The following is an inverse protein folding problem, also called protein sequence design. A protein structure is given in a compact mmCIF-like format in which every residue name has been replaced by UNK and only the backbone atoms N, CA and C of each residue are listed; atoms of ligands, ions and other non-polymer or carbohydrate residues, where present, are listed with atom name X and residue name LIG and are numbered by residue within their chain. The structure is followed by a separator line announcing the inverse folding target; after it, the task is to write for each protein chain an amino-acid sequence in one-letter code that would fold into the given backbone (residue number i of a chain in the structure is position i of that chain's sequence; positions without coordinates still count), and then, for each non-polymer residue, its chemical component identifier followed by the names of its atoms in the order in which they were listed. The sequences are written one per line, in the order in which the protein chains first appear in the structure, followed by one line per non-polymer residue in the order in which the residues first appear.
data_IF_890645114534
#
_entry.id   IF_890645114534
#
_cell.length_a   1.000
_cell.length_b   1.000
_cell.length_c   1.000
_cell.angle_alpha   90.00
_cell.angle_beta   90.00
_cell.angle_gamma   90.00
#
_symmetry.space_group_name_H-M   'P 1'
#
loop_
_entity.id
_entity.type
_entity.pdbx_description
1 polymer ?
#
# COMPACT_ATOMS: atom_id res chain seq x y z
N UNK A 1 -13.63 -29.48 -17.75
CA UNK A 1 -12.69 -27.78 -18.84
C UNK A 1 -11.54 -27.53 -17.64
N UNK A 2 -10.72 -26.98 -18.35
CA UNK A 2 -9.69 -25.88 -17.34
C UNK A 2 -9.94 -24.13 -17.11
N UNK A 3 -10.29 -23.81 -16.46
CA UNK A 3 -10.55 -22.40 -15.94
C UNK A 3 -9.49 -21.75 -16.55
N UNK A 4 -9.46 -20.25 -17.43
CA UNK A 4 -8.82 -19.39 -17.80
C UNK A 4 -7.53 -18.94 -17.01
N UNK A 5 -8.21 -18.47 -15.94
CA UNK A 5 -7.79 -17.68 -14.78
C UNK A 5 -7.56 -18.61 -13.66
N UNK A 6 -6.71 -18.52 -13.43
CA UNK A 6 -6.11 -18.87 -11.81
C UNK A 6 -7.62 -18.36 -10.79
N UNK A 7 -7.78 -19.40 -9.54
CA UNK A 7 -8.32 -19.00 -8.38
C UNK A 7 -8.22 -17.54 -7.93
N UNK A 8 -9.71 -17.12 -7.93
CA UNK A 8 -9.60 -15.52 -7.50
C UNK A 8 -10.13 -14.91 -5.56
N UNK A 9 -8.52 -15.43 -5.45
CA UNK A 9 -8.39 -15.17 -3.93
C UNK A 9 -8.60 -14.01 -3.37
N UNK A 10 -8.67 -12.33 -3.77
CA UNK A 10 -9.29 -11.50 -3.05
C UNK A 10 -11.26 -11.85 -2.57
N UNK A 11 -11.61 -12.91 -4.12
CA UNK A 11 -12.86 -12.93 -4.18
C UNK A 11 -13.44 -13.52 -2.91
N UNK A 12 -12.57 -14.66 -2.25
CA UNK A 12 -12.94 -15.78 -1.24
C UNK A 12 -12.38 -15.16 0.04
N UNK A 13 -11.63 -14.14 0.04
CA UNK A 13 -11.30 -13.29 1.37
C UNK A 13 -12.27 -12.42 1.67
N UNK A 14 -13.35 -11.95 0.51
CA UNK A 14 -14.31 -10.64 0.34
C UNK A 14 -15.75 -11.17 1.22
N UNK A 15 -15.66 -12.37 0.48
CA UNK A 15 -16.66 -13.51 1.10
C UNK A 15 -16.71 -14.15 2.41
N UNK A 16 -15.25 -14.62 3.01
CA UNK A 16 -15.13 -14.92 4.38
C UNK A 16 -15.69 -13.36 5.49
N UNK A 17 -14.93 -12.54 4.50
CA UNK A 17 -15.20 -11.19 5.53
C UNK A 17 -16.56 -10.88 5.98
N UNK A 18 -17.38 -10.54 4.74
CA UNK A 18 -19.20 -10.38 4.23
C UNK A 18 -19.62 -11.62 5.21
N UNK A 19 -19.15 -12.80 5.97
CA UNK A 19 -20.06 -14.05 6.38
C UNK A 19 -19.97 -13.11 7.84
N UNK A 20 -18.95 -12.80 8.40
CA UNK A 20 -18.39 -11.97 9.46
C UNK A 20 -18.99 -11.07 10.25
N UNK A 21 -19.02 -9.90 8.84
CA UNK A 21 -19.31 -8.39 9.06
C UNK A 21 -20.66 -7.95 8.05
N UNK A 22 -21.51 -7.29 8.87
CA UNK A 22 -23.10 -7.16 8.06
C UNK A 22 -22.61 -5.52 7.21
N UNK A 23 -22.76 -5.39 6.31
CA UNK A 23 -23.12 -4.29 5.28
C UNK A 23 -23.54 -2.81 5.65
N UNK A 24 -24.52 -3.16 6.98
CA UNK A 24 -25.40 -1.86 7.38
C UNK A 24 -24.48 -1.04 8.20
N UNK A 25 -23.33 -1.56 8.74
CA UNK A 25 -22.55 -0.77 9.31
C UNK A 25 -21.18 0.35 8.44
N UNK A 26 -20.96 0.81 7.83
CA UNK A 26 -19.97 1.01 6.37
C UNK A 26 -19.10 2.26 7.03
N UNK A 27 -19.67 2.48 8.22
CA UNK A 27 -18.39 3.25 9.13
C UNK A 27 -17.81 2.26 10.28
N UNK A 28 -18.21 1.54 10.75
CA UNK A 28 -17.29 0.76 11.57
C UNK A 28 -16.77 0.15 10.88
N UNK A 29 -15.37 -0.25 12.08
CA UNK A 29 -14.45 -0.91 11.91
C UNK A 29 -14.49 -2.13 10.70
N UNK A 30 -15.28 -2.54 10.94
CA UNK A 30 -15.88 -4.00 9.50
C UNK A 30 -16.35 -3.35 8.70
N UNK A 31 -16.95 -2.88 8.66
CA UNK A 31 -17.09 -2.08 7.61
C UNK A 31 -16.48 -1.44 6.29
N UNK A 32 -15.09 -0.55 6.85
CA UNK A 32 -13.96 -0.02 6.10
C UNK A 32 -12.88 -1.46 5.51
N UNK A 33 -13.21 -2.15 6.68
CA UNK A 33 -12.44 -3.95 6.17
C UNK A 33 -12.74 -4.25 4.88
N UNK A 34 -14.43 -4.43 4.74
CA UNK A 34 -15.14 -4.77 3.70
C UNK A 34 -15.00 -3.97 2.55
N UNK A 35 -15.39 -2.69 2.66
CA UNK A 35 -15.03 -1.95 1.61
C UNK A 35 -13.53 -2.03 0.83
N UNK A 36 -12.54 -2.03 1.47
CA UNK A 36 -11.01 -2.63 1.65
C UNK A 36 -10.44 -3.49 0.69
N UNK A 37 -11.78 -5.15 1.11
CA UNK A 37 -11.19 -5.95 0.87
C UNK A 37 -11.83 -6.09 -0.91
N UNK A 38 -13.13 -5.26 -0.65
CA UNK A 38 -13.83 -5.24 -2.27
C UNK A 38 -13.22 -4.38 -3.29
N UNK A 39 -12.03 -3.42 -2.78
CA UNK A 39 -11.66 -2.78 -3.34
C UNK A 39 -10.05 -3.41 -4.09
N UNK A 40 -9.43 -4.65 -3.28
CA UNK A 40 -8.88 -5.48 -3.40
C UNK A 40 -9.39 -6.29 -4.81
N UNK A 41 -10.08 -6.44 -4.39
CA UNK A 41 -11.24 -7.69 -5.41
C UNK A 41 -11.31 -7.05 -6.31
N UNK A 42 -11.64 -5.62 -6.72
CA UNK A 42 -12.24 -4.93 -7.82
C UNK A 42 -10.70 -4.46 -8.61
N UNK A 43 -9.41 -4.69 -7.93
CA UNK A 43 -8.03 -4.62 -8.68
C UNK A 43 -7.70 -5.62 -9.73
N UNK A 44 -7.65 -6.86 -9.15
CA UNK A 44 -7.35 -8.32 -9.70
C UNK A 44 -8.31 -8.23 -10.51
N UNK A 45 -9.91 -7.72 -10.93
CA UNK A 45 -10.61 -7.66 -12.03
C UNK A 45 -10.35 -7.00 -12.82
N UNK A 46 -9.86 -5.64 -12.40
CA UNK A 46 -9.13 -4.86 -13.41
C UNK A 46 -8.10 -5.10 -14.06
N UNK A 47 -6.96 -6.10 -13.58
CA UNK A 47 -5.85 -6.81 -13.82
C UNK A 47 -6.33 -7.61 -15.60
N UNK A 48 -7.50 -8.77 -14.83
CA UNK A 48 -8.00 -9.56 -15.85
C UNK A 48 -8.74 -8.74 -16.97
N UNK A 49 -9.56 -7.90 -16.96
CA UNK A 49 -10.09 -7.56 -18.04
C UNK A 49 -9.01 -6.67 -19.13
N UNK A 50 -7.80 -5.92 -18.48
CA UNK A 50 -7.29 -6.03 -18.96
C UNK A 50 -6.16 -6.60 -20.13
N UNK A 51 -5.90 -7.95 -19.23
CA UNK A 51 -5.08 -9.19 -20.23
C UNK A 51 -5.91 -9.36 -20.95
N UNK A 52 -7.27 -9.66 -20.59
CA UNK A 52 -8.27 -10.33 -21.62
C UNK A 52 -8.03 -9.40 -23.15
N UNK A 53 -8.38 -7.77 -22.79
CA UNK A 53 -7.98 -6.91 -24.11
C UNK A 53 -6.62 -7.18 -24.96
N UNK A 54 -6.18 -7.20 -23.65
CA UNK A 54 -4.60 -7.17 -24.62
C UNK A 54 -4.28 -8.76 -25.15
N UNK A 55 -4.61 -10.06 -24.75
CA UNK A 55 -4.28 -11.43 -25.30
C UNK A 55 -5.77 -11.51 -26.51
N UNK A 56 -6.51 -11.27 -26.32
CA UNK A 56 -7.77 -11.94 -27.34
C UNK A 56 -7.43 -11.55 -28.76
N UNK A 57 -6.95 -10.28 -29.15
CA UNK A 57 -6.58 -9.95 -30.55
C UNK A 57 -5.28 -10.61 -30.87
N UNK A 58 -4.75 -10.79 -29.69
CA UNK A 58 -3.45 -11.65 -30.13
C UNK A 58 -3.68 -12.70 -30.95
N UNK A 59 -4.82 -13.89 -30.19
CA UNK A 59 -5.32 -15.07 -30.46
C UNK A 59 -6.02 -14.92 -31.31
N UNK A 60 -6.86 -14.45 -31.91
CA UNK A 60 -7.27 -14.24 -32.70
C UNK A 60 -6.60 -14.26 -34.00
N UNK A 61 -5.55 -13.48 -34.55
CA UNK A 61 -4.45 -13.52 -35.56
C UNK A 61 -3.47 -14.71 -35.17
N UNK A 62 -3.36 -15.69 -34.32
CA UNK A 62 -2.92 -16.62 -34.08
C UNK A 62 -3.93 -17.82 -34.86
N UNK A 63 -5.09 -18.05 -33.85
CA UNK A 63 -5.92 -18.64 -35.36
C UNK A 63 -5.92 -18.16 -36.45
N UNK A 64 -6.18 -17.54 -36.94
CA UNK A 64 -5.73 -17.00 -38.48
C UNK A 64 -4.84 -17.64 -38.83
N UNK A 65 -3.61 -17.91 -38.60
CA UNK A 65 -2.78 -18.35 -38.98
C UNK A 65 -2.50 -19.56 -39.42
N UNK A 66 -3.07 -20.31 -38.22
CA UNK A 66 -3.41 -22.00 -37.89
C UNK A 66 -2.45 -22.23 -36.68
N UNK A 67 -1.54 -21.43 -36.01
CA UNK A 67 -0.80 -21.80 -35.04
C UNK A 67 -1.35 -22.47 -33.63
N UNK A 68 -2.87 -21.79 -33.19
CA UNK A 68 -3.65 -22.43 -32.43
C UNK A 68 -4.60 -22.60 -32.46
N UNK A 69 -5.31 -23.34 -31.96
CA UNK A 69 -6.83 -24.23 -32.34
C UNK A 69 -7.92 -23.09 -31.63
N UNK A 70 -8.83 -23.15 -32.27
CA UNK A 70 -10.10 -22.40 -32.30
C UNK A 70 -10.64 -22.49 -30.37
N UNK A 71 -10.06 -23.86 -29.79
CA UNK A 71 -10.64 -24.09 -28.43
C UNK A 71 -9.89 -22.78 -27.41
N UNK A 72 -9.22 -22.78 -27.92
CA UNK A 72 -8.22 -21.50 -26.80
C UNK A 72 -8.83 -19.86 -27.24
N UNK A 73 -9.60 -20.08 -28.33
CA UNK A 73 -10.38 -18.83 -28.40
C UNK A 73 -11.66 -18.38 -27.61
N UNK A 74 -12.58 -19.92 -27.80
CA UNK A 74 -13.62 -20.22 -27.20
C UNK A 74 -13.73 -19.89 -25.52
N UNK A 75 -12.05 -20.36 -25.21
CA UNK A 75 -11.69 -20.50 -23.25
C UNK A 75 -11.47 -18.94 -23.02
N UNK A 76 -10.99 -18.16 -23.81
CA UNK A 76 -10.80 -16.79 -23.18
C UNK A 76 -12.05 -16.13 -23.49
N UNK A 77 -12.83 -16.38 -24.33
CA UNK A 77 -13.93 -15.69 -24.76
C UNK A 77 -15.20 -16.35 -23.96
N UNK A 78 -15.12 -17.36 -23.35
CA UNK A 78 -15.53 -17.83 -21.60
C UNK A 78 -15.10 -16.87 -20.50
N UNK A 79 -14.05 -17.02 -20.63
CA UNK A 79 -13.51 -16.53 -19.33
C UNK A 79 -13.84 -14.69 -19.12
N UNK A 80 -13.70 -14.06 -20.38
CA UNK A 80 -14.75 -12.49 -20.59
C UNK A 80 -15.78 -13.12 -20.10
N UNK A 81 -16.37 -13.43 -20.55
CA UNK A 81 -18.30 -13.27 -20.05
C UNK A 81 -18.24 -13.79 -18.10
N UNK A 82 -17.16 -14.54 -17.69
CA UNK A 82 -17.02 -15.10 -16.30
C UNK A 82 -16.51 -13.57 -15.73
N UNK A 83 -15.72 -12.74 -15.90
CA UNK A 83 -14.86 -11.63 -15.75
C UNK A 83 -16.11 -10.45 -15.71
N UNK A 84 -16.98 -10.32 -17.17
CA UNK A 84 -17.99 -9.87 -16.92
C UNK A 84 -18.83 -9.48 -15.65
N UNK A 85 -19.43 -10.76 -15.52
CA UNK A 85 -20.41 -11.35 -14.50
C UNK A 85 -19.74 -10.71 -13.46
N UNK A 86 -18.60 -11.25 -12.72
CA UNK A 86 -17.90 -10.90 -11.76
C UNK A 86 -17.86 -9.40 -11.36
N UNK A 87 -17.63 -8.56 -12.39
CA UNK A 87 -17.32 -6.82 -12.39
C UNK A 87 -18.86 -6.69 -11.97
N UNK A 88 -19.78 -7.10 -12.37
CA UNK A 88 -21.32 -6.70 -12.39
C UNK A 88 -21.53 -7.38 -10.40
N UNK A 89 -21.22 -8.39 -9.79
CA UNK A 89 -20.98 -8.84 -8.93
C UNK A 89 -20.62 -7.48 -7.76
N UNK A 90 -19.43 -7.05 -8.47
CA UNK A 90 -18.32 -5.97 -7.39
C UNK A 90 -19.81 -4.70 -7.50
N UNK A 91 -19.81 -4.49 -8.57
CA UNK A 91 -20.85 -3.02 -8.69
C UNK A 91 -22.11 -3.30 -7.96
N UNK A 92 -22.67 -4.20 -8.00
CA UNK A 92 -23.51 -4.45 -7.09
C UNK A 92 -23.32 -4.19 -5.75
N UNK A 93 -22.39 -5.17 -4.95
CA UNK A 93 -22.07 -4.63 -4.18
C UNK A 93 -21.77 -4.15 -3.42
N UNK A 94 -20.62 -2.83 -3.99
CA UNK A 94 -20.40 -1.55 -3.95
C UNK A 94 -21.78 -0.44 -3.69
N UNK A 95 -22.96 -0.72 -4.44
CA UNK A 95 -23.92 0.15 -4.36
C UNK A 95 -24.27 -0.09 -3.13
N UNK A 96 -24.33 -1.67 -2.89
CA UNK A 96 -24.92 -2.08 -0.97
C UNK A 96 -24.61 -1.17 0.21
N UNK A 97 -22.63 -1.09 0.05
CA UNK A 97 -21.86 -0.39 0.65
C UNK A 97 -22.35 0.62 0.81
N UNK A 98 -22.25 1.22 -0.30
CA UNK A 98 -21.97 3.03 -0.46
C UNK A 98 -22.50 3.30 -1.74
N UNK A 99 -23.89 3.63 -1.70
CA UNK A 99 -25.05 4.60 -2.69
C UNK A 99 -23.98 5.37 -3.68
N UNK A 100 -24.39 5.09 -5.12
CA UNK A 100 -23.37 5.75 -6.13
C UNK A 100 -21.71 5.13 -6.42
N UNK A 101 -21.51 4.40 -5.11
CA UNK A 101 -20.09 3.86 -5.28
C UNK A 101 -20.06 2.83 -6.69
N UNK A 102 -21.04 2.13 -6.92
CA UNK A 102 -20.51 1.11 -8.20
C UNK A 102 -19.91 1.66 -9.03
N UNK A 103 -20.23 2.87 -9.54
CA UNK A 103 -19.83 3.22 -10.81
C UNK A 103 -18.38 4.20 -11.01
N UNK A 104 -17.57 4.15 -9.71
CA UNK A 104 -16.57 4.43 -8.70
C UNK A 104 -15.41 3.98 -8.91
N UNK A 105 -16.22 2.64 -8.08
CA UNK A 105 -15.07 1.64 -7.84
C UNK A 105 -14.05 1.39 -8.78
N UNK A 106 -14.47 1.13 -9.96
CA UNK A 106 -13.10 0.55 -10.68
C UNK A 106 -12.14 1.45 -10.85
N UNK A 107 -12.40 2.77 -11.14
CA UNK A 107 -11.56 4.12 -11.54
C UNK A 107 -10.75 4.12 -10.37
N UNK A 108 -11.37 3.89 -9.37
CA UNK A 108 -10.36 3.80 -7.77
C UNK A 108 -10.11 2.72 -7.80
N UNK A 109 -10.33 1.38 -8.22
CA UNK A 109 -8.97 0.23 -8.35
C UNK A 109 -8.21 0.77 -9.67
N UNK A 110 -8.50 0.82 -10.13
CA UNK A 110 -7.42 1.55 -11.48
C UNK A 110 -6.27 2.42 -11.26
N UNK A 111 -6.98 3.52 -10.57
CA UNK A 111 -6.06 4.43 -9.61
C UNK A 111 -4.99 3.70 -8.36
N UNK A 112 -5.58 3.32 -7.72
CA UNK A 112 -4.72 2.47 -6.87
C UNK A 112 -3.88 1.15 -7.37
N UNK A 113 -4.11 0.69 -8.29
CA UNK A 113 -2.82 0.16 -9.31
C UNK A 113 -2.32 0.28 -9.59
N UNK A 114 -2.17 1.53 -10.22
CA UNK A 114 -1.19 2.50 -11.12
C UNK A 114 -0.07 3.02 -10.10
N UNK A 115 -0.96 3.15 -8.57
CA UNK A 115 -0.03 3.62 -7.53
C UNK A 115 0.92 2.74 -7.18
N UNK A 116 0.24 1.29 -7.09
CA UNK A 116 1.21 0.24 -6.18
C UNK A 116 2.21 -0.59 -6.84
N UNK A 117 2.06 0.27 -8.38
CA UNK A 117 3.07 -0.19 -9.67
C UNK A 117 4.28 0.67 -9.30
N UNK A 118 3.57 2.02 -9.06
CA UNK A 118 4.66 3.08 -9.65
C UNK A 118 5.45 2.80 -7.65
N UNK A 119 4.88 2.43 -6.60
CA UNK A 119 5.13 2.48 -5.54
C UNK A 119 6.89 0.98 -5.70
N UNK A 120 6.21 0.23 -6.22
CA UNK A 120 7.01 -1.28 -6.30
C UNK A 120 8.60 -0.83 -7.08
N UNK A 121 8.28 0.08 -8.63
CA UNK A 121 9.07 0.37 -9.01
C UNK A 121 9.83 1.27 -8.43
N UNK A 122 9.63 2.43 -7.47
CA UNK A 122 10.41 2.98 -6.75
C UNK A 122 11.41 2.49 -5.48
N UNK A 123 10.55 0.93 -4.91
CA UNK A 123 11.32 0.64 -4.36
C UNK A 123 12.39 -0.39 -4.84
N UNK A 124 12.21 -1.33 -5.78
CA UNK A 124 13.04 -1.34 -6.63
C UNK A 124 14.41 -0.79 -6.95
N UNK A 125 13.65 0.49 -7.62
CA UNK A 125 14.88 1.24 -7.89
C UNK A 125 16.21 1.84 -6.21
N UNK A 126 15.73 2.09 -5.23
CA UNK A 126 16.10 2.38 -4.59
C UNK A 126 17.12 1.00 -3.74
N UNK A 127 16.42 -0.11 -4.00
CA UNK A 127 17.31 -1.43 -3.62
C UNK A 127 18.65 -1.70 -4.40
N UNK A 128 18.32 -1.34 -5.76
CA UNK A 128 19.24 -1.24 -6.91
C UNK A 128 19.99 -0.49 -6.64
N UNK A 129 19.89 0.88 -5.97
CA UNK A 129 20.62 1.87 -5.87
C UNK A 129 21.52 1.76 -4.67
N UNK A 130 21.16 1.05 -3.45
CA UNK A 130 21.63 0.78 -1.94
C UNK A 130 22.87 -0.42 -2.57
N UNK A 131 22.68 -1.39 -3.60
CA UNK A 131 23.40 -2.75 -3.51
C UNK A 131 24.76 -1.63 -4.51
N UNK A 132 24.44 -0.88 -5.16
CA UNK A 132 25.83 -0.04 -5.95
C UNK A 132 26.70 0.88 -5.52
N UNK A 133 26.24 1.19 -4.19
CA UNK A 133 27.22 1.40 -2.59
C UNK A 133 28.12 1.07 -2.42
N UNK A 134 29.71 0.66 -2.87
CA UNK A 134 30.71 -0.25 -2.42
C UNK A 134 30.64 0.08 -0.65
N UNK A 135 31.11 -0.52 -0.18
CA UNK A 135 31.52 -0.78 1.12
C UNK A 135 32.93 0.01 1.39
N UNK A 136 32.45 1.73 1.94
CA UNK A 136 33.54 2.44 2.72
C UNK A 136 34.90 0.95 3.04
N UNK A 137 35.71 1.20 2.88
CA UNK A 137 37.05 0.64 3.26
C UNK A 137 37.12 1.83 4.04
N UNK A 138 38.01 1.71 5.43
CA UNK A 138 38.49 2.61 6.24
C UNK A 138 39.58 2.89 6.00
N UNK A 139 39.93 4.63 4.98
CA UNK A 139 41.09 4.70 4.57
C UNK A 139 41.30 5.81 5.82
N UNK A 140 42.60 5.58 6.29
CA UNK A 140 43.29 6.71 6.86
C UNK A 140 44.88 6.08 7.09
N UNK A 141 45.93 6.55 6.24
CA UNK A 141 47.20 6.59 6.34
C UNK A 141 48.28 8.22 7.04
N UNK A 142 48.45 7.03 8.07
CA UNK A 142 49.46 8.32 9.10
C UNK A 142 50.13 9.61 8.66
N UNK A 143 50.18 10.44 9.29
CA UNK A 143 51.72 11.03 10.06
C UNK A 143 50.91 12.52 10.87
N UNK A 144 51.72 12.97 12.18
CA UNK A 144 53.01 12.41 12.87
C UNK A 144 53.29 13.04 13.78
N UNK A 145 53.70 11.92 15.03
CA UNK A 145 54.77 12.72 16.54
C UNK A 145 54.43 13.40 17.58
N UNK A 146 53.99 12.58 18.51
CA UNK A 146 55.12 12.38 19.56
C UNK A 146 54.21 13.53 21.09
N UNK A 147 53.77 13.08 22.36
CA UNK A 147 54.31 13.07 23.43
C UNK A 147 53.51 12.20 24.64
N UNK A 148 54.23 11.16 25.00
CA UNK A 148 54.41 10.83 26.17
C UNK A 148 53.13 10.72 27.38
N UNK A 149 52.87 9.08 27.98
CA UNK A 149 52.56 9.12 28.72
C UNK A 149 51.47 7.15 29.13
N UNK A 150 52.16 6.53 29.94
CA UNK A 150 51.37 4.96 29.42
C UNK A 150 50.80 4.98 30.83
N UNK A 151 49.81 3.86 31.19
CA UNK A 151 48.71 2.44 30.33
C UNK A 151 47.75 2.59 31.01
N UNK A 152 46.34 1.93 30.99
CA UNK A 152 46.57 0.52 30.78
C UNK A 152 45.16 -0.48 29.80
N UNK A 153 46.04 -1.27 29.38
CA UNK A 153 44.61 -2.73 29.13
C UNK A 153 44.02 -3.06 28.17
N UNK A 154 43.98 -4.30 27.56
CA UNK A 154 43.59 -4.83 26.46
C UNK A 154 42.03 -4.83 26.29
N UNK A 155 41.71 -4.79 24.74
CA UNK A 155 40.13 -5.17 24.25
C UNK A 155 40.05 -6.37 24.54
N UNK A 156 38.79 -6.56 24.78
CA UNK A 156 37.82 -7.39 24.27
C UNK A 156 36.33 -6.93 23.96
N UNK A 157 36.10 -7.59 22.75
CA UNK A 157 35.26 -6.54 22.09
C UNK A 157 34.11 -8.34 21.57
N UNK A 158 33.36 -8.15 22.57
CA UNK A 158 32.00 -8.81 21.64
C UNK A 158 30.88 -8.52 22.53
N UNK A 159 29.99 -7.89 22.26
CA UNK A 159 28.37 -7.56 22.46
C UNK A 159 27.97 -6.32 21.57
N UNK A 160 26.98 -6.18 20.96
CA UNK A 160 25.76 -7.13 21.03
C UNK A 160 24.95 -6.48 19.47
N UNK A 161 24.11 -7.72 19.00
CA UNK A 161 22.66 -7.13 19.04
C UNK A 161 22.06 -6.14 19.18
N UNK A 162 21.93 -5.46 19.30
CA UNK A 162 20.39 -4.08 19.72
C UNK A 162 20.55 -2.66 18.78
N UNK A 163 19.53 -2.76 17.82
CA UNK A 163 19.40 -1.63 17.43
C UNK A 163 18.09 -1.46 17.05
N UNK A 164 16.76 -1.58 17.54
CA UNK A 164 15.65 -1.15 17.40
C UNK A 164 15.55 0.12 17.85
N UNK A 165 14.57 0.70 16.99
CA UNK A 165 13.83 2.49 17.53
C UNK A 165 13.48 2.21 18.89
N UNK A 166 13.53 2.39 19.92
CA UNK A 166 13.07 2.86 21.48
C UNK A 166 11.91 3.34 21.00
N UNK A 167 11.10 2.44 21.63
CA UNK A 167 9.19 3.33 22.38
C UNK A 167 9.44 4.00 22.87
N UNK A 168 9.32 5.09 22.15
CA UNK A 168 9.01 6.64 23.52
C UNK A 168 8.12 6.35 24.24
N UNK A 169 8.36 6.35 25.73
CA UNK A 169 7.41 6.23 27.09
C UNK A 169 5.58 6.46 26.71
N UNK A 170 4.87 5.82 27.04
CA UNK A 170 3.53 6.38 27.00
C UNK A 170 3.15 8.05 27.63
N UNK A 171 4.81 8.26 28.97
CA UNK A 171 4.36 9.16 29.94
C UNK A 171 4.79 10.72 28.95
N UNK A 172 5.70 10.34 28.16
CA UNK A 172 6.58 11.23 27.39
C UNK A 172 5.82 11.78 26.06
N UNK A 173 4.97 11.08 25.82
CA UNK A 173 4.10 10.95 24.32
C UNK A 173 2.56 12.47 25.00
N UNK A 174 2.21 11.93 26.52
CA UNK A 174 1.22 12.68 27.61
C UNK A 174 2.08 13.72 27.65
N UNK A 175 3.13 13.91 28.32
CA UNK A 175 4.31 15.03 28.51
C UNK A 175 3.96 15.92 27.63
N UNK A 176 4.11 15.46 26.30
CA UNK A 176 4.29 16.47 24.64
C UNK A 176 2.93 16.79 24.19
N UNK A 177 1.93 15.70 24.71
CA UNK A 177 0.05 16.36 24.10
C UNK A 177 0.36 17.79 25.48
N UNK A 178 0.31 17.90 26.72
CA UNK A 178 0.25 18.61 27.44
C UNK A 178 0.76 19.70 27.20
N UNK A 179 2.27 20.11 27.24
CA UNK A 179 2.94 20.87 26.57
C UNK A 179 2.03 21.88 25.66
N UNK A 180 1.56 21.03 24.48
CA UNK A 180 1.13 21.34 22.84
C UNK A 180 0.30 22.37 24.00
N UNK A 181 -1.07 21.50 24.23
CA UNK A 181 -2.21 22.59 24.87
C UNK A 181 -1.83 23.33 25.47
N UNK A 182 -1.33 23.39 25.99
CA UNK A 182 -0.62 24.76 27.09
C UNK A 182 0.00 25.69 26.44
N UNK A 183 0.97 25.59 25.32
CA UNK A 183 1.08 26.50 23.90
C UNK A 183 -0.13 27.11 23.05
N UNK A 184 -1.19 25.93 22.95
CA UNK A 184 -2.33 26.89 22.40
C UNK A 184 -3.51 27.56 22.72
N UNK A 185 -3.38 27.38 24.24
CA UNK A 185 -4.40 28.22 25.45
C UNK A 185 -3.53 29.34 25.66
N UNK A 186 -1.94 29.52 25.16
CA UNK A 186 -1.41 30.92 25.44
C UNK A 186 -1.74 31.61 24.29
N UNK A 187 -1.47 30.89 22.87
CA UNK A 187 -1.96 31.62 22.40
C UNK A 187 -3.51 32.65 21.90
N UNK A 188 -4.43 31.48 22.12
CA UNK A 188 -5.53 31.96 22.39
C UNK A 188 -5.96 32.95 23.41
N UNK A 189 -5.00 32.84 24.37
CA UNK A 189 -5.08 34.39 25.50
C UNK A 189 -4.47 35.91 24.83
N UNK A 190 -3.11 35.20 24.01
CA UNK A 190 -3.05 36.14 23.34
C UNK A 190 -3.39 37.08 22.38
N UNK A 191 -4.55 36.43 21.64
CA UNK A 191 -5.18 36.83 20.54
C UNK A 191 -6.44 37.36 21.12
N UNK A 192 -6.62 37.51 22.47
CA UNK A 192 -7.98 37.83 22.48
C UNK A 192 -7.17 39.59 23.31
N UNK A 193 -6.01 39.80 23.53
CA UNK A 193 -5.58 40.83 24.56
C UNK A 193 -5.39 41.91 23.19
N UNK A 194 -5.24 41.37 21.58
CA UNK A 194 -5.04 42.63 21.22
C UNK A 194 -6.30 43.06 20.15
N UNK A 195 -7.57 42.76 20.40
CA UNK A 195 -8.88 43.22 20.00
C UNK A 195 -9.43 44.43 21.00
N UNK A 196 -8.92 45.06 22.12
CA UNK A 196 -9.44 46.05 22.63
C UNK A 196 -9.45 47.50 22.20
N UNK A 197 -8.09 47.55 21.62
CA UNK A 197 -8.07 48.93 21.45
C UNK A 197 -8.18 49.76 19.96
N UNK A 198 -9.37 50.16 19.96
CA UNK A 198 -10.15 50.90 18.85
C UNK A 198 -11.23 51.89 19.38
N UNK A 199 -10.79 52.65 20.38
CA UNK A 199 -11.67 53.92 20.39
C UNK A 199 -11.17 54.94 21.02
N UNK A 200 -10.81 56.05 19.98
CA UNK A 200 -10.82 57.60 19.81
C UNK A 200 -10.82 57.93 18.72
#
# INVERSE_FOLDING_TARGET
MSTYFPEHLPRRQYEELSEMYSPKDAQNWGGRILMQSLVRRAMVDVQRVLQIREEKPQLQNLVRTGVVGEAMLENITLAEKEIEAECAEVVAEAELLRKGWGAQIFQEAQQLLQQQMQMQQQAAQQQQAEAVKPPSKPTSPVKQAAKMAAPPAPVDTNDSLEDLPELVSEEELKRRADAMAEQLIREEANSKKGKGGKKK
#
